data_IF_779930909898
#
_entry.id   IF_779930909898
#
_cell.length_a   1.000
_cell.length_b   1.000
_cell.length_c   1.000
_cell.angle_alpha   90.00
_cell.angle_beta   90.00
_cell.angle_gamma   90.00
#
_symmetry.space_group_name_H-M   'P 1'
#
loop_
_entity.id
_entity.type
_entity.pdbx_description
1 polymer ?
#
# COMPACT_ATOMS: atom_id res chain seq x y z
N UNK A 1 -25.72 19.99 -0.20
CA UNK A 1 -25.19 19.39 -0.48
C UNK A 1 -24.71 18.24 0.28
N UNK A 2 -25.10 16.66 -0.49
CA UNK A 2 -24.95 15.42 0.31
C UNK A 2 -23.20 15.47 0.76
N UNK A 3 -23.18 15.88 1.79
CA UNK A 3 -21.88 15.15 2.04
C UNK A 3 -21.10 13.90 1.58
N UNK A 4 -20.30 13.66 0.74
CA UNK A 4 -19.86 12.60 0.27
C UNK A 4 -18.73 11.81 1.60
N UNK A 5 -18.76 10.55 1.48
CA UNK A 5 -18.54 9.85 2.84
C UNK A 5 -17.41 9.86 2.77
N UNK A 6 -16.39 10.16 2.15
CA UNK A 6 -14.88 9.81 1.98
C UNK A 6 -14.15 11.45 2.38
N UNK A 7 -15.05 12.88 1.72
CA UNK A 7 -14.69 14.13 1.24
C UNK A 7 -13.20 14.62 2.48
N UNK A 8 -13.51 14.42 3.11
CA UNK A 8 -12.96 14.81 4.90
C UNK A 8 -11.16 14.07 4.85
N UNK A 9 -11.45 12.50 4.21
CA UNK A 9 -10.33 11.50 4.41
C UNK A 9 -8.95 12.08 3.90
N UNK A 10 -7.96 11.86 4.52
CA UNK A 10 -6.15 12.62 4.34
C UNK A 10 -6.27 11.91 3.10
N UNK A 11 -6.52 10.33 2.86
CA UNK A 11 -6.40 10.11 1.67
C UNK A 11 -6.96 10.95 0.37
N UNK A 12 -8.02 11.70 0.57
CA UNK A 12 -8.59 12.32 -0.75
C UNK A 12 -7.89 13.60 -0.80
N UNK A 13 -7.54 14.01 0.05
CA UNK A 13 -6.54 15.08 0.16
C UNK A 13 -5.06 15.00 -0.63
N UNK A 14 -4.69 14.44 0.21
CA UNK A 14 -3.42 13.37 -0.27
C UNK A 14 -3.48 13.59 -2.10
N UNK A 15 -4.40 12.36 -2.25
CA UNK A 15 -4.45 12.49 -3.67
C UNK A 15 -4.48 13.68 -4.55
N UNK A 16 -5.69 14.64 -3.87
CA UNK A 16 -5.93 15.74 -4.53
C UNK A 16 -4.68 16.36 -4.71
N UNK A 17 -3.85 16.77 -3.79
CA UNK A 17 -2.62 17.53 -3.84
C UNK A 17 -1.59 16.94 -5.09
N UNK A 18 -1.14 15.78 -4.59
CA UNK A 18 -0.39 15.09 -5.63
C UNK A 18 -0.84 15.39 -7.32
N UNK A 19 -2.00 15.11 -7.11
CA UNK A 19 -2.26 15.54 -8.67
C UNK A 19 -2.56 16.93 -9.13
N UNK A 20 -2.60 17.96 -8.08
CA UNK A 20 -2.44 19.37 -8.84
C UNK A 20 -0.62 19.21 -8.79
N UNK A 21 0.04 18.78 -8.39
CA UNK A 21 1.23 18.95 -8.46
C UNK A 21 2.25 18.04 -9.79
N UNK A 22 1.58 17.18 -10.12
CA UNK A 22 1.68 16.19 -11.59
C UNK A 22 1.10 16.90 -12.25
N UNK A 23 -0.03 17.42 -12.26
CA UNK A 23 -0.58 18.68 -13.51
C UNK A 23 0.58 18.82 -14.57
N UNK A 24 1.60 19.45 -14.38
CA UNK A 24 2.18 19.81 -15.56
C UNK A 24 3.21 18.34 -16.66
N UNK A 25 2.71 17.84 -16.00
CA UNK A 25 3.43 16.06 -16.94
C UNK A 25 2.27 15.06 -16.79
N UNK A 26 1.71 15.06 -16.02
CA UNK A 26 0.64 14.22 -16.36
C UNK A 26 -0.79 14.17 -15.81
N UNK A 27 -1.51 13.94 -16.37
CA UNK A 27 -3.09 14.17 -16.70
C UNK A 27 -4.08 13.09 -15.36
N UNK A 28 -5.14 13.09 -15.28
CA UNK A 28 -5.94 12.49 -14.43
C UNK A 28 -6.26 11.47 -15.08
N UNK A 29 -6.54 11.32 -16.24
CA UNK A 29 -6.84 10.44 -17.03
C UNK A 29 -5.52 9.34 -17.26
N UNK A 30 -4.64 9.97 -17.33
CA UNK A 30 -2.69 8.94 -17.51
C UNK A 30 -2.55 8.08 -16.52
N UNK A 31 -3.11 9.27 -14.93
CA UNK A 31 -2.98 8.60 -14.00
C UNK A 31 -4.03 7.00 -13.49
N UNK A 32 -5.18 7.33 -13.62
CA UNK A 32 -6.34 6.18 -13.84
C UNK A 32 -5.69 5.19 -14.42
N UNK A 33 -5.24 5.16 -15.79
CA UNK A 33 -4.85 4.30 -16.56
C UNK A 33 -3.66 3.63 -16.51
N UNK A 34 -2.86 4.24 -15.40
CA UNK A 34 -1.23 3.53 -14.86
C UNK A 34 -1.21 2.95 -13.80
N UNK A 35 -2.41 3.61 -12.75
CA UNK A 35 -3.34 2.99 -11.66
C UNK A 35 -4.04 1.23 -12.27
N UNK A 36 -4.47 1.18 -13.41
CA UNK A 36 -5.25 0.45 -13.82
C UNK A 36 -6.74 0.24 -13.96
N UNK A 37 -7.03 1.62 -13.84
CA UNK A 37 -8.51 2.21 -13.90
C UNK A 37 -9.21 1.76 -15.28
N UNK A 38 -10.08 1.63 -14.93
CA UNK A 38 -11.01 1.35 -16.43
C UNK A 38 -11.67 2.75 -16.78
N UNK A 39 -12.01 3.29 -15.51
CA UNK A 39 -12.68 4.68 -16.18
C UNK A 39 -11.50 5.80 -15.44
N UNK A 40 -11.27 6.81 -16.25
CA UNK A 40 -10.82 7.77 -16.57
C UNK A 40 -10.78 8.62 -14.91
N UNK A 41 -12.30 8.97 -14.94
CA UNK A 41 -12.94 9.69 -13.92
C UNK A 41 -12.64 8.89 -11.88
N UNK A 42 -11.83 8.07 -12.09
CA UNK A 42 -11.93 7.43 -11.20
C UNK A 42 -10.97 8.32 -10.28
N UNK A 43 -10.04 8.79 -10.46
CA UNK A 43 -8.98 9.43 -9.76
C UNK A 43 -9.90 10.90 -9.35
N UNK A 44 -10.69 11.47 -10.21
CA UNK A 44 -11.78 12.42 -9.62
C UNK A 44 -12.80 12.29 -8.52
N UNK A 45 -12.87 10.86 -8.63
CA UNK A 45 -14.08 10.57 -7.34
C UNK A 45 -13.47 10.11 -6.43
N UNK A 46 -12.11 9.54 -6.27
CA UNK A 46 -11.00 9.56 -5.23
C UNK A 46 -10.57 10.81 -4.37
N UNK A 47 -10.42 11.78 -5.15
CA UNK A 47 -9.60 13.12 -4.52
C UNK A 47 -11.43 14.14 -4.39
N UNK A 48 -12.45 13.75 -4.50
CA UNK A 48 -13.28 14.18 -4.09
C UNK A 48 -14.10 13.67 -2.86
N UNK A 49 -13.89 12.58 -2.52
CA UNK A 49 -13.82 11.67 -1.50
C UNK A 49 -15.51 10.50 -2.01
N UNK A 50 -15.80 10.36 -2.92
CA UNK A 50 -16.61 9.53 -3.48
C UNK A 50 -16.74 8.25 -3.58
N UNK A 51 -15.30 7.56 -4.11
CA UNK A 51 -14.51 6.61 -3.82
C UNK A 51 -13.38 6.39 -2.81
N UNK A 52 -13.34 5.10 -2.56
CA UNK A 52 -12.05 4.41 -1.59
C UNK A 52 -11.12 4.11 -2.52
N UNK A 53 -10.03 4.19 -2.78
CA UNK A 53 -9.07 3.45 -3.17
C UNK A 53 -8.86 1.95 -2.61
N UNK A 54 -8.84 0.79 -3.96
CA UNK A 54 -8.66 -0.59 -3.70
C UNK A 54 -7.95 -0.79 -3.03
N UNK A 55 -7.81 -1.44 -2.15
CA UNK A 55 -6.31 -1.93 -1.49
C UNK A 55 -5.17 -2.56 -2.57
N UNK A 56 -5.57 -3.75 -3.30
CA UNK A 56 -5.14 -4.23 -4.20
C UNK A 56 -4.42 -3.56 -5.67
N UNK A 57 -4.77 -1.92 -5.44
CA UNK A 57 -4.70 -1.13 -6.38
C UNK A 57 -3.35 0.12 -6.17
N UNK A 58 -3.11 0.20 -4.98
CA UNK A 58 -1.99 0.87 -4.30
C UNK A 58 -0.92 0.81 -4.28
N UNK A 59 0.04 -0.31 -4.73
CA UNK A 59 1.06 0.11 -5.44
C UNK A 59 1.02 0.21 -6.93
N UNK A 60 0.43 0.31 -7.87
CA UNK A 60 -0.14 0.60 -9.08
C UNK A 60 0.20 2.01 -8.89
N UNK A 61 -1.39 2.56 -7.94
CA UNK A 61 -1.83 4.31 -7.85
C UNK A 61 -0.55 5.35 -7.32
N UNK A 62 0.38 4.17 -6.53
CA UNK A 62 1.61 4.70 -5.69
C UNK A 62 2.32 4.87 -6.96
N UNK A 63 2.63 4.17 -7.99
CA UNK A 63 3.41 4.10 -8.73
C UNK A 63 3.35 5.56 -9.95
N UNK A 64 1.91 5.61 -10.14
CA UNK A 64 1.46 6.32 -10.57
C UNK A 64 1.65 7.80 -10.39
N UNK A 65 0.96 8.30 -9.03
CA UNK A 65 1.41 9.10 -8.34
C UNK A 65 2.88 9.97 -7.81
N UNK A 66 3.38 8.99 -8.30
CA UNK A 66 5.22 9.07 -8.06
C UNK A 66 5.10 9.17 -6.65
N UNK A 67 5.09 8.37 -5.70
CA UNK A 67 4.51 8.88 -4.41
C UNK A 67 5.06 7.23 -3.59
N UNK A 68 5.00 7.16 -2.17
CA UNK A 68 5.90 5.98 -1.53
C UNK A 68 4.59 5.27 -1.06
N UNK A 69 4.40 3.75 -1.59
CA UNK A 69 3.58 3.01 -1.93
C UNK A 69 3.01 2.46 -0.33
N UNK A 70 4.10 2.55 1.15
CA UNK A 70 3.99 2.54 1.80
C UNK A 70 2.94 3.34 2.65
N UNK A 71 3.32 4.63 2.17
CA UNK A 71 2.47 5.78 2.87
C UNK A 71 0.99 6.14 2.41
N UNK A 72 0.73 5.43 0.78
CA UNK A 72 -0.42 5.29 0.49
C UNK A 72 -1.06 4.10 0.80
N UNK A 73 -0.75 3.40 1.14
CA UNK A 73 -1.16 2.13 1.93
C UNK A 73 -1.55 2.24 3.01
N UNK A 74 -0.86 2.99 4.18
CA UNK A 74 -1.14 3.53 5.36
C UNK A 74 -2.65 5.09 5.33
N UNK A 75 -3.14 5.77 4.40
CA UNK A 75 -3.96 6.76 4.28
C UNK A 75 -4.99 5.69 3.41
N UNK A 76 -5.08 4.75 2.94
CA UNK A 76 -5.94 4.00 2.31
C UNK A 76 -6.31 2.71 3.30
N UNK A 77 -6.05 2.35 4.37
CA UNK A 77 -5.98 1.52 5.18
C UNK A 77 -6.81 2.52 6.56
N UNK A 78 -6.44 3.49 6.51
CA UNK A 78 -7.12 4.26 7.62
C UNK A 78 -8.88 4.80 6.89
N UNK A 79 -8.59 5.02 5.88
CA UNK A 79 -10.03 5.14 5.02
C UNK A 79 -10.75 4.02 5.38
N UNK A 80 -10.17 2.97 4.84
CA UNK A 80 -10.79 1.50 4.59
C UNK A 80 -11.23 0.68 5.90
N UNK A 81 -10.69 0.86 6.72
CA UNK A 81 -11.12 0.54 8.14
C UNK A 81 -11.31 0.51 9.04
N UNK A 82 -10.27 2.18 9.58
CA UNK A 82 -10.79 3.36 10.54
C UNK A 82 -9.26 3.43 10.96
N UNK A 83 -9.05 4.24 11.88
CA UNK A 83 -7.77 5.15 12.41
C UNK A 83 -7.22 4.05 13.07
N UNK A 84 -8.26 3.28 13.77
CA UNK A 84 -7.35 2.48 14.88
C UNK A 84 -7.25 0.84 14.80
N UNK A 85 -8.10 0.73 13.93
CA UNK A 85 -7.83 -1.19 13.11
C UNK A 85 -6.14 -0.85 11.99
N UNK A 86 -6.21 0.40 11.44
CA UNK A 86 -4.72 1.42 10.99
C UNK A 86 -3.86 1.12 11.51
N UNK A 87 -3.87 1.67 13.06
CA UNK A 87 -3.26 1.63 13.63
C UNK A 87 -2.50 0.28 13.65
N UNK A 88 -3.20 -0.78 14.34
CA UNK A 88 -3.17 -1.92 14.22
C UNK A 88 -2.16 -2.71 13.58
N UNK A 89 -2.85 -2.57 12.08
CA UNK A 89 -2.32 -2.99 10.74
C UNK A 89 -0.72 -2.28 10.52
N UNK A 90 -0.39 -0.85 11.13
CA UNK A 90 0.90 -0.59 10.97
C UNK A 90 2.01 -1.68 12.04
N UNK A 91 1.25 -1.85 13.27
CA UNK A 91 2.27 -2.21 14.51
C UNK A 91 2.09 -4.09 14.10
N UNK A 92 1.14 -3.89 13.22
CA UNK A 92 1.17 -5.87 12.75
C UNK A 92 2.33 -6.01 11.77
N UNK A 93 2.27 -5.22 10.92
CA UNK A 93 2.98 -5.29 9.39
C UNK A 93 4.84 -5.48 9.50
N UNK A 94 4.88 -4.56 10.78
CA UNK A 94 6.42 -4.25 11.18
C UNK A 94 7.24 -3.46 9.96
N UNK A 95 8.26 -3.14 9.96
CA UNK A 95 9.16 -1.94 9.60
C UNK A 95 9.51 -2.51 8.44
N UNK A 96 10.08 -1.60 7.12
CA UNK A 96 9.96 -1.61 5.82
C UNK A 96 11.35 -2.79 5.67
N UNK A 97 11.09 -4.07 5.12
CA UNK A 97 11.99 -4.70 4.77
C UNK A 97 12.69 -4.84 3.58
N UNK A 98 13.78 -4.58 3.39
CA UNK A 98 14.56 -5.07 2.40
C UNK A 98 14.30 -5.68 1.03
N UNK A 99 14.60 -5.33 -0.23
CA UNK A 99 13.94 -6.48 -1.22
C UNK A 99 14.79 -8.12 -1.20
N UNK A 100 16.06 -7.72 -0.79
CA UNK A 100 16.65 -8.91 -0.24
C UNK A 100 16.22 -9.58 0.73
N UNK A 101 15.70 -8.87 1.88
CA UNK A 101 14.61 -9.45 3.03
C UNK A 101 13.30 -10.29 2.84
N UNK A 102 12.66 -9.77 1.34
CA UNK A 102 11.36 -10.38 1.22
C UNK A 102 11.76 -11.19 0.25
N UNK A 103 12.96 -11.49 -0.34
CA UNK A 103 13.14 -12.79 -0.89
C UNK A 103 13.17 -13.80 -0.03
N UNK A 104 14.01 -13.34 1.04
CA UNK A 104 14.52 -14.67 2.10
C UNK A 104 12.71 -15.01 3.15
N UNK A 105 11.93 -14.17 3.09
CA UNK A 105 10.26 -14.03 3.46
C UNK A 105 9.75 -15.46 2.79
N UNK A 106 9.93 -14.80 1.43
CA UNK A 106 9.43 -15.32 -0.37
C UNK A 106 10.21 -17.12 0.01
N UNK A 107 10.63 -16.93 0.38
CA UNK A 107 11.35 -19.05 0.07
C UNK A 107 11.19 -19.02 1.83
N UNK A 108 10.95 -18.20 2.86
CA UNK A 108 10.42 -19.41 4.31
C UNK A 108 8.86 -19.72 3.73
N UNK A 109 8.14 -19.00 3.12
CA UNK A 109 6.78 -18.79 2.71
C UNK A 109 6.53 -20.49 1.78
N UNK A 110 7.41 -20.47 1.26
CA UNK A 110 7.69 -21.59 -0.11
C UNK A 110 7.76 -22.36 0.53
N UNK A 111 8.64 -22.77 1.17
CA UNK A 111 8.93 -23.86 2.04
C UNK A 111 8.00 -24.26 3.23
N UNK A 112 7.52 -23.72 4.02
CA UNK A 112 6.09 -23.67 4.84
C UNK A 112 4.96 -23.80 3.81
N UNK A 113 4.72 -23.93 2.67
CA UNK A 113 3.18 -23.96 2.15
C UNK A 113 2.31 -23.05 2.72
N UNK A 114 2.65 -21.91 2.91
CA UNK A 114 2.10 -20.61 3.36
C UNK A 114 1.69 -20.76 5.14
N UNK A 115 2.02 -21.69 5.64
CA UNK A 115 1.63 -21.98 7.05
C UNK A 115 2.66 -20.97 7.42
N UNK A 116 2.56 -20.90 8.85
CA UNK A 116 3.00 -20.05 10.32
C UNK A 116 4.30 -21.20 11.13
N UNK A 117 5.23 -21.12 10.75
CA UNK A 117 5.84 -22.24 11.28
C UNK A 117 6.73 -21.00 12.17
N UNK A 118 6.88 -21.49 13.50
CA UNK A 118 7.75 -20.75 14.91
C UNK A 118 8.59 -21.14 14.21
N UNK A 119 9.52 -20.44 14.57
CA UNK A 119 11.05 -20.06 14.44
C UNK A 119 11.85 -20.97 15.72
N UNK A 120 12.21 -22.66 15.78
CA UNK A 120 13.28 -23.14 16.53
C UNK A 120 14.21 -23.22 16.16
N UNK A 121 14.99 -23.76 17.83
CA UNK A 121 16.41 -23.12 17.48
C UNK A 121 17.22 -24.21 16.70
N UNK A 122 16.35 -25.32 15.91
CA UNK A 122 16.75 -25.87 14.77
C UNK A 122 16.93 -25.21 13.77
N UNK A 123 15.72 -24.10 13.31
CA UNK A 123 15.57 -23.68 11.87
C UNK A 123 16.40 -22.47 12.44
N UNK A 124 17.07 -22.00 14.14
CA UNK A 124 17.86 -20.77 13.80
C UNK A 124 19.02 -20.83 13.55
N UNK A 125 19.61 -22.16 14.21
CA UNK A 125 20.85 -22.46 13.27
C UNK A 125 21.65 -22.92 12.10
N UNK A 126 20.60 -23.46 11.50
CA UNK A 126 20.71 -23.15 9.84
C UNK A 126 20.57 -22.13 9.38
N UNK A 127 19.98 -21.19 9.74
CA UNK A 127 19.59 -19.86 9.46
C UNK A 127 21.52 -18.80 9.47
N UNK A 128 21.51 -19.23 10.81
CA UNK A 128 23.13 -18.58 11.43
C UNK A 128 24.64 -19.69 10.31
N UNK A 129 24.21 -20.74 10.05
CA UNK A 129 24.80 -21.34 8.93
C UNK A 129 24.98 -20.70 8.15
N UNK A 130 23.90 -20.65 7.28
CA UNK A 130 24.11 -20.24 5.88
C UNK A 130 25.18 -18.67 5.61
N UNK A 131 24.99 -17.94 7.33
CA UNK A 131 25.61 -16.73 7.09
C UNK A 131 26.98 -16.82 7.67
N UNK A 132 27.64 -17.89 8.40
CA UNK A 132 28.78 -18.63 8.41
C UNK A 132 28.56 -17.77 10.37
N UNK A 133 27.94 -17.43 10.73
CA UNK A 133 27.42 -17.34 12.55
C UNK A 133 27.22 -18.38 13.12
#
# INVERSE_FOLDING_TARGET
MRKKPYDSSRLAKFVERRVLELKPTKSQADIASQAGYTNANMITMIKQGSSKVALDRVPALAKALECDPAYLMRLSLEQAIGETAAASVVEIFGGPVTENERSWLKAVREASDNSDPRLTSRSQAAIKSIFGK
#
